data_IF_797321833405
#
_entry.id   IF_797321833405
#
_cell.length_a   1.000
_cell.length_b   1.000
_cell.length_c   1.000
_cell.angle_alpha   90.00
_cell.angle_beta   90.00
_cell.angle_gamma   90.00
#
_symmetry.space_group_name_H-M   'P 1'
#
loop_
_entity.id
_entity.type
_entity.pdbx_description
1 polymer ?
#
# COMPACT_ATOMS: atom_id res chain seq x y z
N UNK A 1 10.79 1.43 17.18
CA UNK A 1 10.30 1.18 15.75
C UNK A 1 9.57 1.82 15.65
N UNK A 2 9.65 2.28 14.45
CA UNK A 2 8.38 3.08 13.56
C UNK A 2 7.02 2.33 13.79
N UNK A 3 6.02 2.84 13.94
CA UNK A 3 4.52 2.26 14.33
C UNK A 3 4.23 1.81 12.64
N UNK A 4 4.30 2.13 11.67
CA UNK A 4 4.04 1.69 10.27
C UNK A 4 4.83 1.67 9.53
N UNK A 5 5.68 0.11 9.60
CA UNK A 5 7.12 0.46 8.93
C UNK A 5 6.35 -0.02 7.18
N UNK A 6 5.47 -0.69 7.04
CA UNK A 6 5.13 -1.09 5.36
C UNK A 6 4.47 0.46 5.15
N UNK A 7 3.71 0.97 5.38
CA UNK A 7 2.87 2.12 5.10
C UNK A 7 3.88 2.98 4.85
N UNK A 8 4.74 3.15 5.98
CA UNK A 8 6.07 4.44 5.68
C UNK A 8 6.70 4.28 4.47
N UNK A 9 7.10 2.80 3.79
CA UNK A 9 8.13 2.65 3.01
C UNK A 9 6.87 2.84 1.66
N UNK A 10 5.69 2.64 1.62
CA UNK A 10 4.35 2.63 0.27
C UNK A 10 4.34 4.04 0.24
N UNK A 11 4.24 5.09 1.52
CA UNK A 11 4.09 6.18 1.14
C UNK A 11 5.04 7.36 0.69
N UNK A 12 6.05 6.25 0.67
CA UNK A 12 8.02 6.80 0.84
C UNK A 12 7.55 6.49 -1.07
N UNK A 13 7.15 5.87 -1.38
CA UNK A 13 7.74 5.13 -2.83
C UNK A 13 6.79 6.03 -3.97
N UNK A 14 5.36 6.34 -3.27
CA UNK A 14 4.61 7.21 -3.75
C UNK A 14 4.50 8.49 -4.22
N UNK A 15 5.36 9.49 -2.82
CA UNK A 15 6.29 10.38 -3.58
C UNK A 15 7.82 10.44 -4.53
N UNK A 16 8.30 9.15 -4.26
CA UNK A 16 8.84 8.92 -5.13
C UNK A 16 9.00 9.13 -6.50
N UNK A 17 8.06 8.67 -6.56
CA UNK A 17 7.27 8.34 -8.13
C UNK A 17 6.58 9.53 -8.72
N UNK A 18 5.89 10.53 -7.72
CA UNK A 18 5.34 11.23 -8.54
C UNK A 18 6.37 12.60 -8.34
N UNK A 19 7.48 12.59 -7.49
CA UNK A 19 8.28 13.31 -7.74
C UNK A 19 9.89 13.05 -8.73
N UNK A 20 9.56 11.51 -9.69
CA UNK A 20 10.42 11.32 -10.76
C UNK A 20 11.65 10.96 -10.32
N UNK A 21 11.95 10.82 -8.99
CA UNK A 21 12.85 9.88 -8.51
C UNK A 21 12.98 8.62 -9.31
N UNK A 22 12.14 7.82 -8.98
CA UNK A 22 11.31 6.18 -9.63
C UNK A 22 10.86 6.68 -11.00
N UNK A 23 11.65 5.49 -11.62
CA UNK A 23 10.56 5.58 -13.31
C UNK A 23 9.80 4.93 -13.18
N UNK A 24 8.44 5.45 -13.34
CA UNK A 24 6.69 4.61 -13.78
C UNK A 24 6.10 4.93 -14.76
N UNK A 25 5.50 3.89 -15.56
CA UNK A 25 4.33 4.45 -15.88
C UNK A 25 3.48 5.40 -15.63
N UNK A 26 3.32 6.41 -16.74
CA UNK A 26 1.74 7.09 -16.09
C UNK A 26 0.83 6.53 -15.62
N UNK A 27 0.25 5.66 -15.65
CA UNK A 27 -0.91 4.61 -14.64
C UNK A 27 -0.23 4.75 -13.58
N UNK A 28 1.11 4.38 -13.23
CA UNK A 28 1.58 4.28 -11.84
C UNK A 28 1.89 5.32 -10.88
N UNK A 29 2.39 6.66 -12.08
CA UNK A 29 2.29 7.90 -11.35
C UNK A 29 0.97 8.27 -11.15
N UNK A 30 -0.44 8.44 -11.44
CA UNK A 30 -1.35 8.97 -11.73
C UNK A 30 -1.97 7.59 -10.20
N UNK A 31 -1.45 6.44 -10.02
CA UNK A 31 -2.50 6.14 -9.01
C UNK A 31 -1.54 6.62 -7.74
N UNK A 32 -0.30 6.78 -7.84
CA UNK A 32 0.31 7.53 -6.95
C UNK A 32 0.17 8.70 -6.51
N UNK A 33 -0.04 9.61 -7.40
CA UNK A 33 -0.87 10.88 -7.18
C UNK A 33 -2.04 10.68 -6.68
N UNK A 34 -3.08 10.18 -6.68
CA UNK A 34 -4.44 9.60 -6.32
C UNK A 34 -4.39 9.93 -4.94
N UNK A 35 -3.49 8.37 -4.98
CA UNK A 35 -3.29 8.32 -2.95
C UNK A 35 -2.82 9.28 -2.43
N UNK A 36 -1.21 10.24 -2.37
CA UNK A 36 -1.37 11.09 -2.19
C UNK A 36 -2.57 12.60 -1.61
N UNK A 37 -3.16 12.83 -2.80
CA UNK A 37 -3.97 13.83 -2.98
C UNK A 37 -5.51 13.48 -2.40
N UNK A 38 -5.54 12.05 -1.92
CA UNK A 38 -6.61 11.17 -1.10
C UNK A 38 -6.36 11.11 -0.07
N UNK A 39 -5.13 11.43 0.88
CA UNK A 39 -4.51 11.25 1.97
C UNK A 39 -4.65 12.56 2.89
N UNK A 40 -4.79 13.72 1.46
CA UNK A 40 -5.11 15.39 1.95
C UNK A 40 -6.57 15.79 2.16
N UNK A 41 -7.30 14.93 1.58
CA UNK A 41 -8.73 15.07 1.35
C UNK A 41 -9.23 13.95 2.84
N UNK A 42 -8.87 12.83 2.64
CA UNK A 42 -9.16 11.89 4.26
C UNK A 42 -9.11 13.04 5.79
N UNK A 43 -8.15 13.88 5.89
CA UNK A 43 -8.00 15.07 6.69
C UNK A 43 -9.09 15.28 6.93
N UNK A 44 -9.97 15.90 5.81
CA UNK A 44 -10.81 17.07 6.24
C UNK A 44 -12.33 15.75 6.73
N UNK A 45 -12.62 16.55 7.42
CA UNK A 45 -14.27 15.96 7.93
C UNK A 45 -15.72 15.08 7.06
N UNK A 46 -15.61 16.00 5.40
CA UNK A 46 -16.05 15.84 4.76
C UNK A 46 -16.02 14.95 3.80
N UNK A 47 -14.36 14.57 3.74
CA UNK A 47 -13.89 13.10 3.17
C UNK A 47 -14.38 11.76 3.07
N UNK A 48 -15.11 11.39 2.33
CA UNK A 48 -15.65 10.13 2.01
C UNK A 48 -15.15 8.78 2.49
N UNK A 49 -13.69 9.04 2.31
CA UNK A 49 -12.67 7.86 2.47
C UNK A 49 -11.72 8.23 3.61
N UNK A 50 -12.04 7.07 4.65
CA UNK A 50 -10.26 7.43 5.47
C UNK A 50 -9.15 6.28 4.80
N UNK A 51 -7.73 7.16 5.00
CA UNK A 51 -6.66 5.44 5.30
C UNK A 51 -6.08 5.18 6.51
N UNK A 52 -6.78 3.93 6.52
CA UNK A 52 -6.58 3.00 8.16
C UNK A 52 -5.35 2.16 7.73
N UNK A 53 -4.03 2.86 8.90
CA UNK A 53 -2.88 2.37 8.72
C UNK A 53 -3.26 0.67 9.40
N UNK A 54 -3.69 0.68 10.20
CA UNK A 54 -3.51 -0.68 10.78
C UNK A 54 -4.23 -1.38 9.70
N UNK A 55 -5.53 -1.33 8.95
CA UNK A 55 -5.43 -2.57 7.77
C UNK A 55 -4.72 -2.94 6.86
N UNK A 56 -3.77 -1.35 6.21
CA UNK A 56 -2.73 -1.76 5.33
C UNK A 56 -1.34 -2.78 6.00
N UNK A 57 -1.12 -1.85 7.19
CA UNK A 57 0.18 -2.90 7.71
C UNK A 57 -0.11 -4.56 8.28
N UNK A 58 -1.57 -4.69 8.68
CA UNK A 58 -1.85 -6.23 8.83
C UNK A 58 -1.85 -6.69 7.40
N UNK A 59 -2.02 -6.36 6.29
CA UNK A 59 -2.16 -7.28 5.13
C UNK A 59 -0.61 -7.29 4.81
N UNK A 60 -0.06 -6.01 4.83
CA UNK A 60 1.50 -6.23 4.04
C UNK A 60 1.99 -7.22 5.18
N UNK A 61 2.06 -7.27 7.07
CA UNK A 61 2.34 -8.28 7.38
C UNK A 61 2.29 -9.68 7.31
N UNK A 62 0.96 -10.03 6.92
CA UNK A 62 -0.13 -11.16 6.13
C UNK A 62 1.11 -11.70 4.91
N UNK A 63 1.05 -11.20 4.21
CA UNK A 63 1.96 -11.33 2.70
C UNK A 63 3.17 -11.35 2.89
N UNK A 64 3.58 -10.79 3.85
CA UNK A 64 4.90 -11.43 4.19
C UNK A 64 5.71 -12.73 5.29
N UNK A 65 4.10 -13.13 6.04
CA UNK A 65 4.16 -14.49 6.22
C UNK A 65 4.52 -15.42 5.46
N UNK A 66 3.59 -15.51 3.81
CA UNK A 66 3.74 -16.52 3.31
C UNK A 66 5.31 -16.88 2.32
N UNK A 67 5.64 -17.92 3.27
CA UNK A 67 6.92 -18.59 1.45
C UNK A 67 7.22 -18.56 0.53
N UNK A 68 8.06 -18.31 -0.03
CA UNK A 68 8.02 -18.46 -1.40
C UNK A 68 7.56 -20.33 -1.99
N UNK A 69 6.52 -20.27 -2.64
CA UNK A 69 6.21 -21.58 -3.06
C UNK A 69 7.07 -22.86 -3.84
N UNK A 70 7.81 -21.64 -4.45
CA UNK A 70 8.89 -22.36 -5.51
C UNK A 70 10.12 -21.83 -5.77
N UNK A 71 10.93 -22.94 -6.29
CA UNK A 71 12.73 -22.83 -6.40
C UNK A 71 13.29 -22.91 -5.31
N UNK A 72 14.96 -22.11 -5.14
CA UNK A 72 15.72 -22.60 -4.58
C UNK A 72 15.22 -21.75 -3.03
N UNK A 73 14.42 -20.41 -3.11
CA UNK A 73 14.06 -19.97 -1.88
C UNK A 73 12.71 -20.89 -1.33
N UNK A 74 12.02 -21.46 -1.50
CA UNK A 74 10.96 -22.65 -1.08
C UNK A 74 11.93 -23.69 -0.22
N UNK A 75 12.92 -24.43 -0.73
CA UNK A 75 13.72 -24.94 -0.29
C UNK A 75 14.50 -24.97 1.27
N UNK A 76 14.29 -23.13 1.36
CA UNK A 76 14.83 -22.61 1.97
C UNK A 76 14.21 -21.74 3.30
N UNK A 77 12.55 -22.31 3.15
CA UNK A 77 11.50 -21.81 4.18
C UNK A 77 11.82 -19.92 4.08
N UNK A 78 12.82 -19.23 3.03
CA UNK A 78 12.31 -17.89 3.15
C UNK A 78 11.33 -17.55 3.02
N UNK A 79 10.56 -16.23 3.67
CA UNK A 79 9.90 -15.36 3.75
C UNK A 79 9.63 -14.45 2.58
N UNK A 80 8.55 -14.00 2.07
CA UNK A 80 8.55 -13.24 1.03
C UNK A 80 8.74 -11.77 1.81
N UNK A 81 9.93 -11.26 1.27
CA UNK A 81 9.91 -9.79 1.53
C UNK A 81 9.66 -8.70 0.71
N UNK A 82 8.71 -8.02 0.81
CA UNK A 82 7.93 -7.13 0.07
C UNK A 82 8.41 -6.42 -0.75
N UNK A 83 8.59 -5.35 -1.73
CA UNK A 83 9.25 -4.52 -2.66
C UNK A 83 8.56 -3.00 -2.19
N UNK A 84 9.00 -1.69 -2.05
CA UNK A 84 8.46 -0.77 -2.07
C UNK A 84 7.11 -0.64 -3.01
N UNK A 85 7.01 -0.95 -4.00
CA UNK A 85 5.97 -0.62 -5.07
C UNK A 85 4.51 -2.12 -4.66
N UNK A 86 5.27 -3.26 -4.32
CA UNK A 86 4.05 -4.24 -3.86
C UNK A 86 3.59 -3.41 -2.50
N UNK A 87 4.19 -3.32 -1.45
CA UNK A 87 4.14 -2.40 -0.43
C UNK A 87 2.63 -1.20 -0.80
N UNK A 88 3.57 -0.52 -1.50
CA UNK A 88 2.23 0.45 -1.64
C UNK A 88 0.77 -0.56 -2.86
N UNK A 89 0.74 -0.94 -3.73
CA UNK A 89 -0.13 -1.93 -3.83
C UNK A 89 -1.06 -2.21 -2.90
N UNK A 90 -0.44 -3.03 -2.26
CA UNK A 90 -1.06 -4.03 -0.85
C UNK A 90 -2.00 -2.45 -0.11
N UNK A 91 -1.16 -1.53 0.56
CA UNK A 91 -1.25 -0.66 1.46
C UNK A 91 -2.56 0.16 0.62
N UNK A 92 -2.52 0.30 -0.69
CA UNK A 92 -3.31 1.65 -1.39
C UNK A 92 -4.81 0.50 -1.56
N UNK A 93 -4.84 -0.79 -1.78
CA UNK A 93 -6.34 -1.77 -1.80
C UNK A 93 -7.02 -1.82 -0.99
N UNK A 94 -6.01 -2.13 0.04
CA UNK A 94 -6.65 -2.35 1.59
C UNK A 94 -6.46 -1.39 3.02
N UNK A 95 -6.07 -0.53 2.62
CA UNK A 95 -5.68 0.64 3.80
C UNK A 95 -6.79 2.00 3.60
N UNK A 96 -7.29 1.53 2.14
CA UNK A 96 -9.00 2.62 1.79
C UNK A 96 -10.15 2.37 2.46
N UNK A 97 -10.91 2.79 3.20
CA UNK A 97 -12.02 2.62 4.43
C UNK A 97 -12.67 3.75 4.10
N UNK A 98 -14.12 3.67 3.48
CA UNK A 98 -14.95 4.11 3.74
C UNK A 98 -15.45 4.61 5.21
N UNK A 99 -15.78 6.04 5.76
CA UNK A 99 -16.03 6.47 6.85
C UNK A 99 -17.10 5.70 7.16
N UNK A 100 -18.25 5.95 6.35
CA UNK A 100 -19.79 5.47 6.53
C UNK A 100 -19.90 4.30 6.89
N UNK A 101 -19.41 3.35 6.14
CA UNK A 101 -19.39 1.59 6.51
C UNK A 101 -18.54 1.27 6.81
N UNK A 102 -17.01 1.44 7.24
CA UNK A 102 -16.02 0.66 7.01
C UNK A 102 -15.49 -0.16 5.98
N UNK A 103 -15.88 -0.47 4.59
CA UNK A 103 -15.84 -1.10 4.17
C UNK A 103 -14.60 -0.62 3.10
N UNK A 104 -13.68 -1.40 2.20
CA UNK A 104 -13.00 -1.27 1.33
C UNK A 104 -13.77 -0.20 0.21
N UNK A 105 -12.96 1.12 -0.68
CA UNK A 105 -12.83 1.58 -1.42
C UNK A 105 -13.05 0.64 -2.39
N UNK A 106 -11.68 0.05 -2.68
CA UNK A 106 -11.34 -0.72 -3.77
C UNK A 106 -11.65 -2.25 -3.94
N UNK A 107 -12.75 -2.97 -4.64
CA UNK A 107 -13.15 -4.13 -4.58
C UNK A 107 -12.19 -4.81 -5.67
N UNK A 108 -11.61 -4.01 -6.62
CA UNK A 108 -11.73 -4.81 -7.71
C UNK A 108 -9.57 -4.10 -8.18
N UNK A 109 -8.93 -5.23 -8.50
CA UNK A 109 -7.35 -4.77 -8.93
C UNK A 109 -7.07 -5.11 -9.87
N UNK A 110 -6.44 -4.89 -10.82
CA UNK A 110 -6.17 -5.28 -12.66
C UNK A 110 -5.04 -4.58 -12.68
#
# INVERSE_FOLDING_TARGET
>A
MAAYPNVNAANKYARDVVGGRIEACKWVRFACKRHLDDLVKSKKRTGKWRFDKDEAEKVCRFAQLMPHAKGKWAAKAELIVLEPWQKFILCSIFGWLSKKTGLRRFREVY
#
